data_IF_286336690830
#
_entry.id   IF_286336690830
#
_cell.length_a   1.000
_cell.length_b   1.000
_cell.length_c   1.000
_cell.angle_alpha   90.00
_cell.angle_beta   90.00
_cell.angle_gamma   90.00
#
_symmetry.space_group_name_H-M   'P 1'
#
loop_
_entity.id
_entity.type
_entity.pdbx_description
1 polymer ?
#
# COMPACT_ATOMS: atom_id res chain seq x y z
N UNK A 1 3.75 -29.72 10.78
CA UNK A 1 4.15 -28.98 9.32
C UNK A 1 3.73 -29.80 8.28
N UNK A 2 2.99 -29.11 7.23
CA UNK A 2 2.59 -29.73 5.98
C UNK A 2 3.28 -29.29 4.61
N UNK A 3 4.22 -30.54 4.68
CA UNK A 3 5.39 -29.77 3.80
C UNK A 3 4.87 -29.52 2.08
N UNK A 4 3.78 -29.88 2.15
CA UNK A 4 2.91 -29.23 0.69
C UNK A 4 2.56 -28.13 0.85
N UNK A 5 1.83 -27.56 1.81
CA UNK A 5 1.06 -26.61 2.20
C UNK A 5 2.14 -25.48 2.23
N UNK A 6 3.13 -25.85 3.07
CA UNK A 6 4.57 -24.78 3.08
C UNK A 6 4.92 -24.88 1.32
N UNK A 7 5.31 -25.70 0.37
CA UNK A 7 5.58 -25.28 -0.87
C UNK A 7 4.92 -24.41 -1.70
N UNK A 8 3.77 -24.82 -1.63
CA UNK A 8 2.76 -23.91 -1.93
C UNK A 8 2.75 -22.42 -1.76
N UNK A 9 2.78 -22.37 -0.60
CA UNK A 9 3.29 -20.84 -0.19
C UNK A 9 4.32 -20.23 -0.42
N UNK A 10 5.64 -20.75 -0.65
CA UNK A 10 6.67 -19.92 -0.84
C UNK A 10 6.39 -19.94 -2.45
N UNK A 11 6.46 -20.80 -3.34
CA UNK A 11 5.95 -20.93 -4.88
C UNK A 11 4.55 -19.51 -5.14
N UNK A 12 3.99 -19.46 -4.06
CA UNK A 12 3.37 -18.39 -4.40
C UNK A 12 3.80 -16.96 -3.81
N UNK A 13 4.64 -17.17 -2.72
CA UNK A 13 5.03 -15.74 -2.19
C UNK A 13 6.16 -15.13 -3.36
N UNK A 14 7.05 -16.27 -4.06
CA UNK A 14 8.07 -15.73 -5.27
C UNK A 14 7.32 -15.21 -6.14
N UNK A 15 5.73 -16.19 -7.08
CA UNK A 15 5.29 -15.36 -8.05
C UNK A 15 5.01 -14.06 -7.39
N UNK A 16 3.71 -13.82 -6.30
CA UNK A 16 3.72 -12.68 -5.73
C UNK A 16 4.65 -11.26 -5.62
N UNK A 17 6.03 -11.68 -5.32
CA UNK A 17 6.82 -10.68 -5.29
C UNK A 17 7.04 -10.50 -6.72
N UNK A 18 7.48 -11.14 -7.36
CA UNK A 18 8.07 -10.80 -8.93
C UNK A 18 6.90 -9.99 -9.83
N UNK A 19 5.58 -11.03 -9.13
CA UNK A 19 4.70 -9.52 -10.00
C UNK A 19 4.58 -8.12 -9.42
N UNK A 20 4.41 -7.89 -8.26
CA UNK A 20 4.71 -6.54 -7.39
C UNK A 20 6.29 -6.04 -8.03
N UNK A 21 7.23 -6.36 -8.26
CA UNK A 21 8.62 -5.85 -8.71
C UNK A 21 7.72 -5.43 -10.18
N UNK A 22 7.54 -6.32 -11.10
CA UNK A 22 7.24 -5.73 -12.27
C UNK A 22 5.59 -4.81 -12.17
N UNK A 23 4.47 -4.86 -11.34
CA UNK A 23 3.99 -3.72 -11.42
C UNK A 23 4.56 -2.40 -10.85
N UNK A 24 5.32 -2.25 -9.80
CA UNK A 24 6.23 -1.05 -9.17
C UNK A 24 6.89 -0.64 -10.12
N UNK A 25 7.60 -1.36 -11.31
CA UNK A 25 8.34 -0.90 -12.23
C UNK A 25 7.87 -0.24 -13.42
N UNK A 26 6.35 -1.02 -13.90
CA UNK A 26 5.81 -0.07 -14.87
C UNK A 26 5.21 0.78 -14.04
N UNK A 27 4.55 0.86 -12.69
CA UNK A 27 4.08 2.32 -12.66
C UNK A 27 5.08 3.58 -12.14
N UNK A 28 6.71 3.14 -11.51
CA UNK A 28 7.16 3.93 -11.87
C UNK A 28 8.31 5.02 -12.72
N UNK A 29 8.13 3.66 -13.90
CA UNK A 29 9.05 3.76 -15.34
C UNK A 29 7.82 4.77 -15.72
N UNK A 30 6.31 5.09 -15.62
CA UNK A 30 5.69 5.60 -16.03
C UNK A 30 5.65 7.51 -15.54
N UNK A 31 6.27 7.68 -14.46
CA UNK A 31 6.20 8.79 -13.25
C UNK A 31 7.88 9.40 -13.74
N UNK A 32 8.82 8.84 -14.84
CA UNK A 32 9.81 9.30 -14.55
C UNK A 32 10.21 9.56 -16.19
N UNK A 33 9.96 10.91 -15.87
CA UNK A 33 10.50 12.00 -16.85
C UNK A 33 12.08 12.70 -15.93
N UNK A 34 12.15 11.96 -15.56
CA UNK A 34 13.91 12.42 -14.70
C UNK A 34 14.36 11.41 -14.04
N UNK A 35 15.73 11.23 -14.72
CA UNK A 35 16.42 10.63 -14.28
C UNK A 35 16.94 10.23 -13.08
N UNK A 36 16.93 11.67 -11.74
CA UNK A 36 17.45 11.38 -10.76
C UNK A 36 16.41 10.54 -9.51
N UNK A 37 15.26 10.82 -9.76
CA UNK A 37 14.34 10.37 -8.88
C UNK A 37 14.37 8.84 -9.50
N UNK A 38 14.63 8.52 -10.57
CA UNK A 38 14.35 6.62 -10.72
C UNK A 38 15.86 6.44 -9.90
N UNK A 39 16.93 6.46 -10.23
CA UNK A 39 17.94 6.43 -9.60
C UNK A 39 17.89 6.62 -7.97
N UNK A 40 17.38 7.54 -7.40
CA UNK A 40 17.16 7.59 -6.23
C UNK A 40 16.22 6.18 -5.01
N UNK A 41 15.35 5.81 -6.35
CA UNK A 41 14.20 5.00 -5.99
C UNK A 41 14.99 3.49 -5.79
N UNK A 42 15.86 3.44 -6.92
CA UNK A 42 16.50 2.16 -7.01
C UNK A 42 17.30 1.94 -6.09
N UNK A 43 18.84 3.13 -5.99
CA UNK A 43 18.87 3.04 -4.51
C UNK A 43 18.46 2.92 -3.36
N UNK A 44 17.50 3.47 -3.14
CA UNK A 44 16.59 2.95 -1.97
C UNK A 44 16.23 1.63 -1.68
N UNK A 45 15.28 1.28 -2.87
CA UNK A 45 15.07 -0.05 -2.74
C UNK A 45 16.23 -0.90 -2.50
N UNK A 46 17.44 -1.41 -2.95
CA UNK A 46 17.98 -2.42 -3.12
C UNK A 46 19.52 -2.00 -1.52
N UNK A 47 19.74 -0.89 -0.92
CA UNK A 47 20.67 -0.52 -0.31
C UNK A 47 20.10 0.19 0.87
N UNK A 48 18.59 0.08 1.26
CA UNK A 48 18.46 0.85 2.32
C UNK A 48 18.56 0.32 3.77
N UNK A 49 18.98 0.92 4.69
CA UNK A 49 19.47 0.31 6.18
C UNK A 49 17.82 -0.41 6.38
N UNK A 50 16.90 0.16 6.19
CA UNK A 50 15.63 -0.12 6.67
C UNK A 50 14.97 -1.70 6.17
N UNK A 51 15.58 -2.35 5.01
CA UNK A 51 15.35 -3.39 4.50
C UNK A 51 15.25 -4.58 5.54
N UNK A 52 17.09 -4.29 5.91
CA UNK A 52 17.79 -5.13 7.00
C UNK A 52 17.15 -5.22 8.32
N UNK A 53 16.64 -4.02 8.51
CA UNK A 53 16.12 -3.82 10.13
C UNK A 53 14.63 -4.56 10.10
N UNK A 54 13.90 -4.72 8.82
CA UNK A 54 12.43 -4.74 8.34
C UNK A 54 12.78 -6.63 8.30
N UNK A 55 13.73 -7.31 7.75
CA UNK A 55 13.76 -8.24 7.50
C UNK A 55 13.96 -9.16 8.83
N UNK A 56 15.22 -8.42 9.43
CA UNK A 56 15.60 -9.33 10.94
C UNK A 56 14.57 -9.01 11.96
N UNK A 57 13.67 -7.92 11.77
CA UNK A 57 12.38 -8.00 12.95
C UNK A 57 11.08 -9.01 12.49
N UNK A 58 11.69 -9.20 11.37
CA UNK A 58 10.39 -10.59 11.20
C UNK A 58 11.18 -11.72 11.37
N UNK A 59 12.37 -11.90 11.12
CA UNK A 59 13.45 -13.31 11.53
C UNK A 59 13.72 -13.48 12.57
N UNK A 60 14.16 -12.46 13.20
CA UNK A 60 14.82 -13.07 14.37
C UNK A 60 14.03 -13.80 15.42
N UNK A 61 12.50 -13.12 15.88
CA UNK A 61 11.85 -13.73 16.74
C UNK A 61 11.68 -15.41 16.67
N UNK A 62 11.58 -15.51 15.66
CA UNK A 62 11.18 -16.97 15.09
C UNK A 62 12.84 -17.73 15.33
N UNK A 63 14.15 -17.30 15.09
CA UNK A 63 15.59 -17.93 15.24
C UNK A 63 15.53 -18.44 17.03
N UNK A 64 14.78 -17.17 17.76
CA UNK A 64 15.17 -17.17 19.16
C UNK A 64 13.96 -18.45 19.50
N UNK A 65 12.95 -18.19 19.15
CA UNK A 65 11.90 -19.56 19.48
C UNK A 65 12.44 -20.66 19.54
N UNK A 66 13.00 -21.01 17.86
CA UNK A 66 13.48 -22.36 17.49
C UNK A 66 14.52 -22.79 19.02
N UNK A 67 15.54 -21.50 19.05
CA UNK A 67 16.68 -21.89 19.43
C UNK A 67 15.97 -22.07 21.15
N UNK A 68 15.09 -21.65 21.86
CA UNK A 68 14.50 -22.28 23.11
C UNK A 68 13.94 -23.31 22.78
N UNK A 69 13.12 -23.25 22.34
CA UNK A 69 12.53 -24.91 22.34
C UNK A 69 13.25 -25.99 22.04
N UNK A 70 14.35 -25.84 21.56
CA UNK A 70 15.86 -26.81 21.24
C UNK A 70 15.95 -27.09 22.59
N UNK A 71 16.64 -25.94 23.64
CA UNK A 71 17.39 -25.66 24.64
C UNK A 71 16.33 -26.03 25.84
N UNK A 72 14.98 -26.21 25.82
CA UNK A 72 14.18 -27.07 26.25
C UNK A 72 13.61 -28.35 26.22
N UNK A 73 14.52 -29.17 25.38
CA UNK A 73 14.16 -30.33 25.11
C UNK A 73 13.10 -30.76 23.72
N UNK A 74 13.06 -29.70 22.93
CA UNK A 74 12.66 -30.18 21.84
C UNK A 74 13.04 -31.06 20.96
N UNK A 75 11.88 -31.79 20.31
CA UNK A 75 12.21 -33.04 19.71
C UNK A 75 11.94 -33.18 18.48
N UNK A 76 13.81 -32.85 17.56
CA UNK A 76 14.12 -32.82 16.21
C UNK A 76 14.30 -34.34 15.55
N UNK A 77 14.29 -34.16 14.41
CA UNK A 77 14.31 -35.57 13.71
C UNK A 77 15.71 -36.17 14.20
N UNK A 78 16.60 -35.57 14.48
CA UNK A 78 18.06 -35.89 14.97
C UNK A 78 18.29 -36.56 16.42
N UNK A 79 17.07 -35.59 17.06
CA UNK A 79 17.36 -36.42 18.42
C UNK A 79 16.60 -37.11 18.67
N UNK A 80 15.57 -37.98 18.23
CA UNK A 80 14.32 -39.23 18.26
C UNK A 80 15.19 -40.11 17.49
N UNK A 81 15.89 -39.80 16.37
CA UNK A 81 16.94 -41.02 15.41
C UNK A 81 18.49 -40.21 14.73
N UNK A 82 19.21 -40.32 15.45
CA UNK A 82 20.73 -39.60 15.20
C UNK A 82 21.33 -40.39 13.96
N UNK A 83 20.46 -39.87 13.04
CA UNK A 83 20.84 -40.46 11.23
C UNK A 83 21.59 -39.08 10.75
N UNK A 84 22.43 -39.48 10.05
CA UNK A 84 22.60 -38.50 8.64
C UNK A 84 21.43 -37.87 8.17
N UNK A 85 20.41 -38.72 7.51
CA UNK A 85 18.59 -38.64 7.03
C UNK A 85 18.40 -37.61 8.36
N UNK A 86 17.82 -37.65 9.56
CA UNK A 86 17.43 -37.15 10.24
C UNK A 86 17.96 -35.73 10.30
N UNK A 87 18.96 -35.51 10.25
CA UNK A 87 19.75 -33.96 10.29
C UNK A 87 19.61 -33.41 9.03
N UNK A 88 19.76 -33.85 8.24
CA UNK A 88 19.78 -33.40 6.76
C UNK A 88 17.92 -33.22 6.66
N UNK A 89 17.03 -33.72 7.06
CA UNK A 89 15.77 -33.25 7.70
C UNK A 89 15.05 -32.33 8.50
N UNK A 90 15.95 -32.09 9.47
CA UNK A 90 16.43 -31.01 10.64
C UNK A 90 16.91 -29.80 9.70
N UNK A 91 17.86 -29.71 9.17
CA UNK A 91 18.50 -28.56 8.08
C UNK A 91 17.30 -28.12 7.25
N UNK A 92 16.70 -29.30 6.10
CA UNK A 92 15.72 -28.87 5.53
C UNK A 92 14.53 -27.94 6.17
N UNK A 93 13.90 -28.46 6.92
CA UNK A 93 12.85 -27.75 7.33
C UNK A 93 13.19 -26.68 8.20
N UNK A 94 13.99 -26.01 8.41
CA UNK A 94 14.29 -24.78 9.27
C UNK A 94 14.88 -23.67 7.87
N UNK A 95 15.85 -24.55 6.98
CA UNK A 95 15.69 -23.85 6.01
C UNK A 95 14.59 -22.82 4.93
N UNK A 96 13.69 -24.28 5.11
CA UNK A 96 12.23 -23.94 4.47
C UNK A 96 11.77 -22.87 5.14
N UNK A 97 11.63 -23.24 6.57
CA UNK A 97 10.42 -22.36 7.46
C UNK A 97 11.17 -20.90 7.32
N UNK A 98 12.83 -20.84 7.53
CA UNK A 98 13.11 -19.47 7.11
C UNK A 98 13.16 -18.87 6.01
N UNK A 99 12.69 -19.61 5.19
CA UNK A 99 12.84 -18.93 3.62
C UNK A 99 11.37 -18.45 3.60
N UNK A 100 10.50 -19.26 3.60
CA UNK A 100 9.27 -18.61 4.08
C UNK A 100 8.73 -17.32 4.99
N UNK A 101 9.28 -17.17 6.01
CA UNK A 101 9.57 -16.20 7.03
C UNK A 101 10.07 -15.20 6.25
N UNK A 102 11.67 -14.82 5.06
CA UNK A 102 12.18 -14.16 4.46
C UNK A 102 11.30 -13.29 3.61
N UNK A 103 10.73 -14.54 2.65
CA UNK A 103 10.21 -13.90 1.63
C UNK A 103 8.85 -12.88 2.33
N UNK A 104 7.65 -13.46 3.69
CA UNK A 104 6.89 -12.72 3.62
C UNK A 104 7.73 -11.31 4.53
N UNK A 105 8.88 -11.47 4.98
CA UNK A 105 9.49 -10.03 5.15
C UNK A 105 9.82 -9.01 3.98
N UNK A 106 10.09 -9.83 2.72
CA UNK A 106 10.02 -9.14 1.35
C UNK A 106 8.97 -8.49 1.20
N UNK A 107 7.95 -9.26 1.20
CA UNK A 107 6.68 -8.52 1.09
C UNK A 107 6.14 -7.37 1.87
N UNK A 108 6.41 -7.67 3.02
CA UNK A 108 6.57 -6.47 3.94
C UNK A 108 7.12 -5.21 3.60
N UNK A 109 8.63 -5.29 3.31
CA UNK A 109 9.55 -4.68 2.82
C UNK A 109 8.95 -4.05 1.83
N UNK A 110 8.07 -4.31 0.80
CA UNK A 110 7.74 -3.95 -0.51
C UNK A 110 6.46 -3.06 -0.35
N UNK A 111 5.51 -3.31 0.72
CA UNK A 111 4.35 -2.78 1.28
C UNK A 111 5.03 -1.36 2.24
N UNK A 112 6.03 -1.15 2.71
CA UNK A 112 6.58 -0.20 3.37
C UNK A 112 7.36 0.70 2.38
N UNK A 113 8.18 0.37 1.19
CA UNK A 113 8.29 1.02 0.17
C UNK A 113 7.55 1.91 -0.43
N UNK A 114 6.49 1.11 -1.03
CA UNK A 114 5.35 2.13 -1.51
C UNK A 114 4.82 2.63 -0.97
N UNK A 115 4.51 2.74 0.15
CA UNK A 115 4.14 3.57 1.19
C UNK A 115 4.77 4.94 1.41
N UNK A 116 6.13 5.12 1.80
CA UNK A 116 7.33 5.75 1.27
C UNK A 116 7.45 6.44 0.14
N UNK A 117 7.17 5.74 -1.09
CA UNK A 117 7.44 6.28 -2.00
C UNK A 117 6.52 7.39 -2.73
N UNK A 118 5.42 7.24 -2.18
CA UNK A 118 3.59 7.86 -2.10
C UNK A 118 4.06 8.60 -1.24
N UNK A 119 4.42 8.92 -0.14
CA UNK A 119 4.66 10.07 0.53
C UNK A 119 5.75 10.85 -0.05
N UNK A 120 6.80 10.87 -0.64
CA UNK A 120 7.89 11.47 -1.29
C UNK A 120 7.19 12.07 -2.65
N UNK A 121 6.57 11.18 -3.01
CA UNK A 121 6.17 12.05 -4.32
C UNK A 121 4.95 12.88 -3.98
N UNK A 122 3.83 12.68 -2.43
CA UNK A 122 3.25 13.52 -1.73
C UNK A 122 3.89 14.91 -1.68
N UNK A 123 5.09 15.04 -1.65
CA UNK A 123 6.43 16.22 -1.13
C UNK A 123 6.13 17.36 -2.44
N UNK A 124 6.19 18.70 -2.20
CA UNK A 124 6.44 19.68 -3.19
C UNK A 124 7.69 19.52 -4.26
N UNK A 125 8.73 18.67 -3.83
CA UNK A 125 9.93 18.51 -4.57
C UNK A 125 9.78 17.65 -6.07
N UNK A 126 8.78 16.72 -6.12
CA UNK A 126 8.50 15.53 -6.99
C UNK A 126 6.99 15.75 -7.27
N UNK A 127 6.17 17.04 -7.28
CA UNK A 127 4.39 16.99 -7.32
C UNK A 127 4.69 16.98 -8.80
N UNK A 128 5.56 17.82 -9.59
CA UNK A 128 5.28 17.72 -10.98
C UNK A 128 5.70 16.73 -11.72
N UNK A 129 5.87 14.88 -11.47
CA UNK A 129 6.18 14.51 -11.77
C UNK A 129 4.68 13.34 -11.90
N UNK A 130 3.67 13.69 -11.41
CA UNK A 130 2.29 12.73 -11.20
C UNK A 130 1.43 13.70 -12.67
N UNK A 131 0.78 13.57 -13.23
CA UNK A 131 0.11 14.05 -14.14
C UNK A 131 -1.13 13.75 -13.16
N UNK A 132 -1.44 14.81 -12.88
CA UNK A 132 -2.87 15.09 -11.42
C UNK A 132 -3.92 15.83 -12.53
N UNK A 133 -5.17 15.63 -12.80
CA UNK A 133 -5.93 15.37 -13.23
C UNK A 133 -7.48 15.63 -13.03
N UNK A 134 -7.67 17.16 -12.03
CA UNK A 134 -8.62 17.18 -11.26
C UNK A 134 -10.24 16.82 -12.02
N UNK A 135 -10.13 16.06 -12.90
CA UNK A 135 -11.60 16.23 -13.86
C UNK A 135 -11.64 14.77 -13.95
N UNK A 136 -10.36 14.00 -13.62
CA UNK A 136 -10.49 12.67 -13.95
C UNK A 136 -11.52 11.91 -13.36
N UNK A 137 -11.94 10.53 -14.19
CA UNK A 137 -13.24 9.75 -14.01
C UNK A 137 -12.89 9.10 -12.47
N UNK A 138 -11.82 8.52 -12.05
CA UNK A 138 -11.24 8.22 -11.12
C UNK A 138 -11.92 8.72 -9.55
N UNK A 139 -11.81 10.57 -9.60
CA UNK A 139 -11.91 11.39 -9.11
C UNK A 139 -10.60 11.06 -8.10
N UNK A 140 -9.61 10.64 -8.00
CA UNK A 140 -8.55 10.61 -7.45
C UNK A 140 -7.51 11.47 -8.11
N UNK A 141 -7.82 12.15 -9.30
CA UNK A 141 -6.49 12.55 -10.26
C UNK A 141 -5.37 11.57 -10.60
N UNK A 142 -6.19 10.54 -11.20
CA UNK A 142 -5.03 9.56 -11.80
C UNK A 142 -4.46 9.01 -10.93
N UNK A 143 -4.12 8.83 -9.60
CA UNK A 143 -3.70 7.89 -8.68
C UNK A 143 -4.26 6.89 -8.30
N UNK A 144 -5.17 5.92 -9.74
CA UNK A 144 -5.58 4.95 -9.53
C UNK A 144 -4.37 4.04 -9.52
N UNK A 145 -3.72 3.74 -10.40
CA UNK A 145 -2.61 3.08 -10.58
C UNK A 145 -1.68 2.63 -9.40
N UNK A 146 -1.39 3.62 -8.55
CA UNK A 146 -0.95 3.78 -6.98
C UNK A 146 -1.99 2.61 -6.61
N UNK A 147 -2.79 3.10 -5.99
CA UNK A 147 -4.39 2.54 -5.30
C UNK A 147 -3.89 1.31 -5.36
N UNK A 148 -4.23 0.60 -6.63
CA UNK A 148 -4.14 -0.55 -6.97
C UNK A 148 -3.22 -1.21 -6.95
N UNK A 149 -1.56 -0.64 -6.69
CA UNK A 149 -0.86 -1.43 -6.23
C UNK A 149 -0.65 -1.55 -5.01
N UNK A 150 -1.22 -0.60 -3.85
CA UNK A 150 -1.31 -0.93 -2.59
C UNK A 150 -2.27 -1.70 -2.47
N UNK A 151 -3.21 -1.52 -3.05
CA UNK A 151 -4.20 -2.71 -2.64
C UNK A 151 -3.87 -4.04 -3.33
N UNK A 152 -3.26 -4.17 -4.65
CA UNK A 152 -2.63 -5.67 -5.17
C UNK A 152 -1.46 -6.21 -4.09
N UNK A 153 -0.47 -5.31 -3.27
CA UNK A 153 -0.13 -5.84 -2.47
C UNK A 153 -0.34 -5.71 -1.29
N UNK A 154 -1.45 -5.59 -0.71
CA UNK A 154 -2.32 -5.89 0.54
C UNK A 154 -3.47 -7.20 0.26
N UNK A 155 -3.55 -7.25 -0.88
CA UNK A 155 -3.88 -8.38 -1.24
C UNK A 155 -3.49 -10.19 -1.26
N UNK A 156 -1.19 -10.10 -1.98
CA UNK A 156 -0.42 -11.02 -1.93
C UNK A 156 -0.15 -11.30 -0.37
N UNK A 157 -0.20 -9.94 0.08
CA UNK A 157 0.14 -9.77 1.75
C UNK A 157 -0.86 -11.14 2.47
N UNK A 158 -2.00 -10.67 2.11
CA UNK A 158 -2.83 -11.31 3.34
C UNK A 158 -3.59 -12.73 2.66
N UNK A 159 -3.33 -12.75 1.74
CA UNK A 159 -3.40 -14.64 0.95
C UNK A 159 -1.93 -15.41 1.47
N UNK A 160 -0.66 -14.78 1.24
CA UNK A 160 0.51 -14.68 2.01
C UNK A 160 0.59 -15.49 3.79
N UNK A 161 -0.18 -14.50 4.12
CA UNK A 161 -0.36 -14.96 5.73
C UNK A 161 -1.44 -16.25 5.96
N UNK A 162 -2.83 -16.15 5.25
CA UNK A 162 -3.67 -16.85 4.84
C UNK A 162 -2.80 -18.52 4.79
N UNK A 163 -2.20 -18.85 3.95
CA UNK A 163 -1.26 -20.06 3.86
C UNK A 163 -0.38 -20.02 4.74
N UNK A 164 0.15 -19.13 5.44
CA UNK A 164 1.54 -19.53 7.05
C UNK A 164 0.05 -19.84 7.73
N UNK A 165 -0.66 -19.03 8.08
CA UNK A 165 -1.44 -19.66 8.75
C UNK A 165 -1.94 -21.52 8.62
N UNK A 166 -2.31 -21.76 7.87
CA UNK A 166 -3.15 -23.40 7.42
C UNK A 166 -1.61 -24.07 7.08
N UNK A 167 -0.32 -23.74 6.64
CA UNK A 167 0.62 -24.31 6.56
C UNK A 167 1.61 -24.69 8.53
N UNK A 168 1.45 -23.58 8.95
CA UNK A 168 2.05 -23.56 10.18
C UNK A 168 1.31 -23.58 11.56
N UNK A 169 0.25 -22.86 11.26
CA UNK A 169 -0.31 -22.96 13.07
C UNK A 169 -1.13 -24.54 13.21
N UNK A 170 -0.35 -25.36 14.31
CA UNK A 170 -1.23 -26.22 14.46
C UNK A 170 -2.13 -26.47 15.36
N UNK A 171 -3.57 -27.37 14.76
CA UNK A 171 -4.87 -27.15 15.29
C UNK A 171 -5.41 -27.08 16.83
N UNK A 172 -3.97 -27.59 17.45
CA UNK A 172 -4.23 -27.99 18.99
C UNK A 172 -3.71 -27.03 19.72
N UNK A 173 -2.77 -26.10 19.13
CA UNK A 173 -1.61 -25.13 19.87
C UNK A 173 -2.19 -23.40 19.79
N UNK A 174 -3.14 -23.06 20.14
CA UNK A 174 -3.87 -21.95 19.93
C UNK A 174 -3.16 -20.60 20.30
N UNK A 175 -2.57 -20.78 21.58
CA UNK A 175 -1.79 -19.68 22.12
C UNK A 175 0.00 -19.99 21.80
N UNK A 176 0.40 -20.39 21.42
CA UNK A 176 1.89 -20.30 20.18
C UNK A 176 2.13 -18.86 19.74
N UNK A 177 3.11 -18.22 20.07
CA UNK A 177 3.89 -17.03 19.88
C UNK A 177 3.72 -16.75 18.33
N UNK A 178 3.73 -18.03 17.48
CA UNK A 178 3.31 -18.02 15.78
C UNK A 178 1.98 -17.76 15.93
N UNK A 179 0.97 -17.84 16.48
CA UNK A 179 -0.20 -17.05 16.39
C UNK A 179 -0.73 -15.62 16.68
N UNK A 180 0.40 -15.23 17.51
CA UNK A 180 0.42 -14.27 17.97
C UNK A 180 1.21 -12.80 16.81
N UNK A 181 2.07 -13.16 16.46
CA UNK A 181 3.03 -12.69 15.74
C UNK A 181 2.23 -12.61 14.55
N UNK A 182 1.50 -13.63 13.87
CA UNK A 182 0.71 -14.09 12.50
C UNK A 182 -0.22 -12.62 12.85
N UNK A 183 -1.24 -12.47 14.00
CA UNK A 183 -2.18 -11.98 14.30
C UNK A 183 -1.20 -10.26 14.23
N UNK A 184 -0.66 -9.82 14.83
CA UNK A 184 0.49 -8.76 14.67
C UNK A 184 0.90 -8.31 12.89
N UNK A 185 1.17 -9.02 11.84
CA UNK A 185 1.25 -8.74 11.07
C UNK A 185 0.16 -8.53 10.13
N UNK A 186 -1.40 -9.22 10.69
CA UNK A 186 -2.58 -8.84 9.66
C UNK A 186 -2.96 -7.37 10.16
N UNK A 187 -3.12 -7.27 11.49
CA UNK A 187 -3.04 -5.65 11.78
C UNK A 187 -2.22 -4.73 11.15
N UNK A 188 -0.64 -5.11 11.35
CA UNK A 188 0.25 -4.32 10.06
C UNK A 188 -0.41 -4.03 8.73
N UNK A 189 -0.87 -5.31 8.20
CA UNK A 189 -1.67 -5.00 6.94
C UNK A 189 -2.60 -3.89 7.03
N UNK A 190 -3.42 -3.72 8.15
CA UNK A 190 -4.42 -3.09 7.81
C UNK A 190 -3.94 -1.60 8.40
N UNK A 191 -3.08 -1.47 9.02
CA UNK A 191 -2.30 -0.08 9.53
C UNK A 191 -1.45 0.29 8.00
N UNK A 192 -0.96 -0.28 6.78
CA UNK A 192 -0.32 -0.08 5.96
C UNK A 192 -1.56 0.29 5.00
N UNK A 193 -2.64 0.07 4.80
CA UNK A 193 -3.93 -0.33 3.89
C UNK A 193 -4.38 1.68 4.51
N UNK A 194 -5.05 1.70 5.69
CA UNK A 194 -5.16 3.02 5.92
C UNK A 194 -4.15 4.15 5.90
N UNK A 195 -2.80 3.81 6.06
CA UNK A 195 -1.75 4.83 5.37
C UNK A 195 -1.57 5.29 3.76
N UNK A 196 -1.75 4.20 3.39
CA UNK A 196 -1.68 4.18 1.74
C UNK A 196 -2.59 5.18 1.19
N UNK A 197 -3.78 4.66 1.44
CA UNK A 197 -4.94 5.43 1.26
C UNK A 197 -5.10 6.82 2.07
N UNK A 198 -4.80 7.04 3.13
CA UNK A 198 -4.94 8.42 3.68
C UNK A 198 -3.07 9.65 2.95
N UNK A 199 -2.22 8.55 2.38
CA UNK A 199 -1.81 9.25 1.66
C UNK A 199 -1.95 9.57 0.25
N UNK A 200 -2.74 8.93 -0.38
CA UNK A 200 -3.28 9.04 -1.72
C UNK A 200 -4.25 10.37 -1.60
N UNK A 201 -5.16 10.10 -0.40
CA UNK A 201 -6.15 11.59 -0.22
C UNK A 201 -5.44 12.35 -0.01
N UNK A 202 -4.40 12.87 0.89
CA UNK A 202 -3.75 13.90 0.64
C UNK A 202 -3.20 14.57 -0.27
N UNK A 203 -2.58 13.76 -0.87
CA UNK A 203 -1.95 14.27 -2.29
C UNK A 203 -3.37 14.74 -3.49
N UNK A 204 -4.01 14.13 -3.55
CA UNK A 204 -5.39 14.64 -3.63
C UNK A 204 -5.53 15.71 -3.62
N UNK A 205 -5.87 15.87 -2.14
CA UNK A 205 -6.41 17.27 -1.37
C UNK A 205 -5.73 18.33 -2.04
N UNK A 206 -4.36 17.92 -1.97
CA UNK A 206 -3.21 18.68 -1.54
C UNK A 206 -3.09 19.91 -3.19
N UNK A 207 -3.52 18.47 -4.14
CA UNK A 207 -3.15 19.27 -5.63
C UNK A 207 -4.80 20.08 -5.52
N UNK A 208 -5.94 19.73 -5.53
CA UNK A 208 -6.62 20.22 -5.43
C UNK A 208 -7.00 21.89 -4.98
N UNK A 209 -6.36 21.79 -3.70
CA UNK A 209 -6.26 22.86 -2.85
C UNK A 209 -5.19 24.22 -3.78
N UNK A 210 -4.04 23.16 -4.08
CA UNK A 210 -3.51 24.71 -5.00
C UNK A 210 -4.12 24.59 -6.13
N UNK A 211 -4.93 24.14 -6.89
CA UNK A 211 -5.28 24.92 -8.35
C UNK A 211 -6.55 25.57 -7.40
N UNK A 212 -7.08 25.50 -6.24
CA UNK A 212 -8.42 26.15 -6.02
C UNK A 212 -7.73 27.70 -5.84
N UNK A 213 -6.16 27.66 -4.74
CA UNK A 213 -5.48 28.69 -4.87
C UNK A 213 -4.67 29.75 -6.30
N UNK A 214 -4.66 29.13 -7.25
CA UNK A 214 -4.55 29.49 -8.60
C UNK A 214 -5.58 30.17 -9.20
N UNK A 215 -7.11 29.40 -8.85
CA UNK A 215 -8.09 30.61 -9.01
C UNK A 215 -8.96 31.30 -8.75
N UNK A 216 -8.40 31.36 -7.27
CA UNK A 216 -8.65 32.63 -6.37
C UNK A 216 -7.53 33.93 -6.51
N UNK A 217 -6.42 33.39 -6.81
CA UNK A 217 -5.41 34.37 -7.46
C UNK A 217 -5.94 35.00 -8.69
N UNK A 218 -6.34 34.16 -9.45
CA UNK A 218 -6.75 34.73 -11.23
C UNK A 218 -8.17 35.83 -11.21
N UNK A 219 -8.75 35.32 -10.12
CA UNK A 219 -10.02 35.73 -9.63
C UNK A 219 -9.81 37.74 -8.63
N UNK A 220 -8.83 37.39 -8.35
CA UNK A 220 -8.54 38.81 -7.37
C UNK A 220 -8.08 39.76 -8.38
N UNK A 221 -7.00 39.28 -9.49
CA UNK A 221 -6.54 39.78 -10.60
C UNK A 221 -7.30 40.12 -11.34
N UNK A 222 -8.66 39.59 -11.73
CA UNK A 222 -9.27 40.28 -12.85
C UNK A 222 -10.34 40.95 -12.40
N UNK A 223 -10.79 40.79 -10.61
CA UNK A 223 -11.54 41.75 -9.94
C UNK A 223 -10.96 43.03 -9.38
N UNK A 224 -9.95 43.48 -9.50
CA UNK A 224 -9.39 44.52 -9.33
C UNK A 224 -9.06 45.36 -10.46
N UNK A 225 -8.91 44.72 -11.87
CA UNK A 225 -9.36 45.07 -13.04
C UNK A 225 -10.72 46.05 -13.40
N UNK A 226 -11.44 44.65 -12.96
CA UNK A 226 -13.05 45.22 -12.92
C UNK A 226 -13.36 46.67 -12.05
N UNK A 227 -12.53 47.09 -11.06
CA UNK A 227 -12.89 47.87 -10.46
C UNK A 227 -11.93 48.92 -10.44
N UNK A 228 -11.11 49.27 -11.27
CA UNK A 228 -9.89 49.73 -12.15
C UNK A 228 -10.60 50.63 -12.81
N UNK A 229 -11.77 49.66 -14.25
CA UNK A 229 -12.15 50.34 -14.87
C UNK A 229 -13.72 50.87 -14.93
N UNK A 230 -14.03 50.54 -13.38
CA UNK A 230 -15.13 51.18 -13.29
C UNK A 230 -15.38 51.92 -12.69
N UNK A 231 -14.02 52.46 -12.00
CA UNK A 231 -13.41 53.43 -11.20
C UNK A 231 -13.20 54.53 -12.27
N UNK A 232 -12.58 54.47 -13.25
CA UNK A 232 -11.98 55.17 -14.82
C UNK A 232 -13.57 55.74 -15.34
N UNK A 233 -14.71 55.66 -14.99
CA UNK A 233 -15.71 56.27 -15.49
C UNK A 233 -16.44 56.18 -17.04
N UNK A 234 -15.62 55.82 -17.55
CA UNK A 234 -15.33 55.39 -19.27
C UNK A 234 -16.57 54.06 -19.42
N UNK A 235 -17.28 53.45 -18.92
CA UNK A 235 -18.00 52.41 -18.82
C UNK A 235 -19.12 52.13 -20.11
N UNK A 236 -19.11 53.60 -20.89
CA UNK A 236 -19.67 53.47 -22.39
C UNK A 236 -19.38 52.99 -23.77
N UNK A 237 -18.41 53.36 -23.51
CA UNK A 237 -17.20 53.17 -24.69
C UNK A 237 -16.33 51.92 -24.56
N UNK A 238 -16.53 51.14 -23.81
CA UNK A 238 -15.54 50.08 -23.32
C UNK A 238 -16.63 48.82 -23.30
N UNK A 239 -18.06 49.02 -23.12
CA UNK A 239 -18.93 48.16 -22.70
C UNK A 239 -18.57 46.25 -23.26
N UNK A 240 -18.03 46.11 -24.11
CA UNK A 240 -17.20 44.36 -24.54
C UNK A 240 -16.28 44.29 -23.70
N UNK A 241 -15.27 45.07 -23.25
CA UNK A 241 -14.21 44.76 -21.84
C UNK A 241 -14.70 44.47 -21.26
N UNK A 242 -15.85 45.02 -20.35
CA UNK A 242 -16.71 44.94 -19.60
C UNK A 242 -17.18 43.69 -19.35
N UNK A 243 -18.06 43.17 -20.44
CA UNK A 243 -18.56 42.17 -20.87
C UNK A 243 -18.09 40.79 -20.36
N UNK A 244 -16.42 40.86 -21.06
CA UNK A 244 -15.73 39.96 -21.20
C UNK A 244 -15.20 39.87 -19.98
N UNK A 245 -14.61 40.86 -19.07
CA UNK A 245 -14.27 40.84 -17.58
C UNK A 245 -15.16 40.20 -16.96
N UNK A 246 -16.80 40.34 -17.18
CA UNK A 246 -17.66 39.93 -16.03
C UNK A 246 -17.89 38.02 -16.61
N UNK A 247 -17.59 38.13 -17.98
CA UNK A 247 -18.04 36.39 -18.21
C UNK A 247 -16.70 35.97 -17.61
N UNK A 248 -15.44 36.23 -17.55
CA UNK A 248 -14.26 35.33 -17.09
C UNK A 248 -14.70 35.62 -15.84
N UNK A 249 -15.18 36.07 -15.29
CA UNK A 249 -15.01 36.11 -13.72
C UNK A 249 -16.17 35.59 -12.84
N UNK A 250 -17.21 35.44 -14.09
CA UNK A 250 -18.21 33.92 -13.80
C UNK A 250 -17.51 32.70 -13.44
N UNK A 251 -17.06 32.22 -15.55
CA UNK A 251 -16.20 31.17 -15.34
C UNK A 251 -15.50 31.08 -14.39
N UNK A 252 -14.88 31.58 -13.77
CA UNK A 252 -13.75 31.75 -12.92
C UNK A 252 -14.75 30.93 -11.34
N UNK A 253 -15.65 31.93 -10.82
CA UNK A 253 -16.24 31.45 -10.13
C UNK A 253 -17.10 29.97 -9.90
N UNK A 254 -17.50 29.85 -11.12
CA UNK A 254 -18.45 28.21 -11.31
C UNK A 254 -17.66 27.40 -11.45
N UNK A 255 -16.24 27.81 -12.35
CA UNK A 255 -14.96 26.21 -11.94
C UNK A 255 -14.57 26.25 -10.72
N UNK A 256 -13.80 27.21 -10.05
CA UNK A 256 -14.00 26.82 -8.52
C UNK A 256 -15.40 26.29 -7.80
N UNK A 257 -16.38 26.53 -7.86
CA UNK A 257 -17.06 25.73 -7.01
C UNK A 257 -17.28 24.46 -7.12
N UNK A 258 -17.40 23.90 -8.90
CA UNK A 258 -16.78 22.70 -9.27
C UNK A 258 -15.41 21.61 -8.79
N UNK A 259 -14.67 22.68 -8.58
CA UNK A 259 -13.58 21.99 -7.88
C UNK A 259 -13.74 21.93 -6.65
N UNK A 260 -14.21 23.01 -5.46
CA UNK A 260 -14.52 22.56 -4.48
C UNK A 260 -15.71 21.39 -4.08
N UNK A 261 -16.42 21.10 -4.73
CA UNK A 261 -17.31 20.08 -5.21
C UNK A 261 -16.67 18.28 -5.21
N UNK A 262 -15.28 18.66 -6.29
CA UNK A 262 -14.65 17.63 -6.18
C UNK A 262 -13.75 17.60 -5.13
N UNK A 263 -13.59 18.74 -4.12
CA UNK A 263 -12.69 18.30 -3.04
C UNK A 263 -13.42 17.22 -2.01
N UNK A 264 -14.43 18.12 -1.67
CA UNK A 264 -15.15 17.37 -0.43
C UNK A 264 -15.58 15.80 -0.68
N UNK A 265 -15.29 15.83 -2.26
CA UNK A 265 -15.78 13.98 -2.88
C UNK A 265 -14.20 13.58 -2.62
N UNK A 266 -13.18 13.84 -2.83
CA UNK A 266 -11.93 13.10 -2.84
C UNK A 266 -11.54 12.65 -1.61
N UNK A 267 -12.49 11.17 -1.33
CA UNK A 267 -12.11 10.37 -0.34
C UNK A 267 -11.27 9.31 -0.28
N UNK A 268 -10.08 9.21 -1.65
CA UNK A 268 -9.12 8.39 -1.57
C UNK A 268 -9.43 6.78 -2.02
N UNK A 269 -11.27 6.70 -1.96
CA UNK A 269 -11.00 5.24 -2.15
C UNK A 269 -12.35 5.04 -2.27
N UNK A 270 -12.61 3.82 -2.94
CA UNK A 270 -14.00 3.38 -3.58
C UNK A 270 -14.60 2.69 -2.85
N UNK A 271 -16.04 2.02 -3.24
CA UNK A 271 -16.35 0.62 -2.42
C UNK A 271 -15.96 -0.38 -3.04
N UNK A 272 -15.39 -0.13 -4.39
CA UNK A 272 -14.49 -1.27 -5.02
C UNK A 272 -13.41 -1.59 -4.08
N UNK A 273 -12.57 -0.58 -3.74
CA UNK A 273 -11.20 -0.37 -2.97
C UNK A 273 -11.87 -1.20 -1.57
N UNK A 274 -12.91 -0.76 -0.76
CA UNK A 274 -12.95 -1.45 0.34
C UNK A 274 -13.39 -2.36 0.23
N UNK A 275 -14.44 -3.21 -0.99
CA UNK A 275 -15.00 -4.67 -0.73
C UNK A 275 -13.64 -5.47 -1.00
N UNK A 276 -12.33 -5.13 -2.18
CA UNK A 276 -11.17 -5.87 -2.53
C UNK A 276 -10.40 -6.18 -1.38
N UNK A 277 -10.44 -5.07 -0.14
CA UNK A 277 -9.50 -5.03 1.17
C UNK A 277 -10.43 -5.69 2.18
N UNK A 278 -11.90 -5.77 2.60
CA UNK A 278 -12.43 -6.45 3.49
C UNK A 278 -12.07 -7.97 2.74
N UNK A 279 -12.19 -7.85 1.61
CA UNK A 279 -12.23 -9.78 0.82
C UNK A 279 -11.01 -10.48 1.05
N UNK A 280 -9.82 -9.63 0.85
CA UNK A 280 -8.87 -10.30 1.28
C UNK A 280 -8.34 -9.80 2.41
N UNK A 281 -8.96 -9.32 3.49
CA UNK A 281 -8.62 -9.53 4.87
C UNK A 281 -9.51 -10.54 5.71
N UNK A 282 -10.97 -10.54 5.18
CA UNK A 282 -11.55 -11.76 5.69
C UNK A 282 -11.11 -13.13 5.40
N UNK A 283 -9.98 -13.10 4.65
CA UNK A 283 -9.23 -14.53 4.37
C UNK A 283 -8.48 -15.91 5.45
N UNK A 284 -7.44 -14.47 6.10
CA UNK A 284 -6.92 -15.10 6.82
C UNK A 284 -7.80 -14.78 8.40
N UNK A 285 -8.69 -14.20 8.54
CA UNK A 285 -9.31 -14.60 9.46
C UNK A 285 -10.18 -15.84 9.72
N UNK A 286 -11.00 -15.99 8.75
CA UNK A 286 -11.38 -17.30 8.15
C UNK A 286 -10.62 -18.64 8.54
N UNK A 287 -9.34 -18.86 8.07
CA UNK A 287 -8.65 -19.66 8.07
C UNK A 287 -8.02 -19.71 9.53
N UNK A 288 -7.99 -18.89 10.37
CA UNK A 288 -7.06 -18.55 11.84
C UNK A 288 -8.34 -18.98 12.46
N UNK A 289 -9.74 -18.63 12.40
CA UNK A 289 -11.22 -19.17 13.03
C UNK A 289 -10.81 -20.83 12.76
N UNK A 290 -10.78 -21.09 11.48
CA UNK A 290 -11.18 -22.78 11.23
C UNK A 290 -10.30 -23.28 12.21
N UNK A 291 -8.80 -23.26 12.29
CA UNK A 291 -7.40 -23.21 13.04
C UNK A 291 -8.34 -23.37 14.54
N UNK A 292 -8.68 -22.43 15.08
CA UNK A 292 -9.40 -22.33 16.33
C UNK A 292 -10.80 -22.90 16.87
N UNK A 293 -11.68 -23.41 16.07
CA UNK A 293 -13.07 -23.76 16.03
C UNK A 293 -12.63 -25.49 15.80
N UNK A 294 -11.79 -25.74 15.31
CA UNK A 294 -11.73 -27.20 14.56
C UNK A 294 -13.33 -27.33 13.47
N UNK A 295 -13.74 -26.10 13.21
CA UNK A 295 -14.74 -26.13 12.61
C UNK A 295 -14.74 -26.52 10.72
N UNK A 296 -14.98 -27.54 10.70
CA UNK A 296 -15.39 -27.99 9.35
C UNK A 296 -16.31 -27.49 8.74
N UNK A 297 -15.59 -26.22 7.43
CA UNK A 297 -16.51 -25.63 6.43
C UNK A 297 -17.10 -26.67 5.64
N UNK A 298 -18.17 -27.84 6.52
CA UNK A 298 -19.20 -28.71 5.75
C UNK A 298 -20.61 -28.31 5.87
N UNK A 299 -20.73 -27.22 6.46
CA UNK A 299 -22.05 -26.90 7.36
C UNK A 299 -22.42 -25.01 6.73
N UNK A 300 -21.75 -24.46 5.79
CA UNK A 300 -22.06 -23.40 5.17
C UNK A 300 -22.28 -23.26 3.63
N UNK A 301 -22.80 -24.16 2.96
CA UNK A 301 -22.79 -24.29 1.60
C UNK A 301 -24.11 -24.71 1.02
#
# INVERSE_FOLDING_TARGET
MEISALSFLIAFQLVGIQYLLIEMKKIFDNLTKSADFNRKLKQRFYNSRLYYVIISSVIFPFIIIDMIDILQGGVTFYIVEPTMWSFLLDIFNYSTSLLMILLLGTILWIIIYISWVLNELGNDSYQDLIKFDIFSIDRIGGLKPFRNLILNTLVVYFVSITLAIIAYISPFSIFTYESFFLITLLLVGVGFFLMGVGTIRKISRGRIEDKVKIINKKYETEDQKLMDFISEGNAKEKLDELNLLSSTLETLYTERDRILQIHSNAKGYDIITIAKFISSFILPLIAYLQKLFHFSIKTIL
#
